data_IF_762104565653
#
_entry.id   IF_762104565653
#
_cell.length_a   1.000
_cell.length_b   1.000
_cell.length_c   1.000
_cell.angle_alpha   90.00
_cell.angle_beta   90.00
_cell.angle_gamma   90.00
#
_symmetry.space_group_name_H-M   'P 1'
#
loop_
_entity.id
_entity.type
_entity.pdbx_description
1 polymer ?
#
# COMPACT_ATOMS: atom_id res chain seq x y z
N UNK A 1 14.04 10.21 6.59
CA UNK A 1 15.16 10.20 7.47
C UNK A 1 15.54 11.93 7.70
N UNK A 2 16.12 11.88 9.14
CA UNK A 2 15.90 13.91 9.25
C UNK A 2 17.72 13.50 8.48
N UNK A 3 18.23 14.44 7.75
CA UNK A 3 19.92 13.85 7.52
C UNK A 3 20.74 14.85 8.52
N UNK A 4 21.90 13.67 8.79
CA UNK A 4 22.51 13.96 10.00
C UNK A 4 23.05 15.97 10.16
N UNK A 5 22.82 16.13 11.34
CA UNK A 5 23.62 17.35 10.67
C UNK A 5 24.86 17.44 10.35
N UNK A 6 25.50 18.49 9.62
CA UNK A 6 27.05 18.73 8.82
C UNK A 6 27.71 19.45 9.18
N UNK A 7 28.97 19.46 9.91
CA UNK A 7 30.05 20.43 10.51
C UNK A 7 30.89 20.52 9.18
N UNK A 8 31.54 22.32 8.86
CA UNK A 8 32.83 22.10 9.12
C UNK A 8 33.66 21.62 9.45
N UNK A 9 34.88 21.04 8.71
CA UNK A 9 35.93 20.11 8.71
C UNK A 9 35.39 18.64 9.11
N UNK A 10 34.72 18.44 8.56
CA UNK A 10 33.73 17.10 8.48
C UNK A 10 34.24 15.97 7.42
N UNK A 11 34.91 14.77 7.48
CA UNK A 11 34.59 14.60 6.23
C UNK A 11 33.89 13.68 5.93
N UNK A 12 33.13 13.57 4.50
CA UNK A 12 31.87 13.21 4.04
C UNK A 12 32.27 12.56 2.93
N UNK A 13 31.22 10.92 2.82
CA UNK A 13 30.74 10.49 1.24
C UNK A 13 30.13 10.95 0.47
N UNK A 14 30.98 11.48 -0.60
CA UNK A 14 30.00 12.68 -2.06
C UNK A 14 29.71 11.19 -2.87
N UNK A 15 28.43 11.43 -3.16
CA UNK A 15 28.50 10.64 -4.53
C UNK A 15 27.22 10.98 -5.51
N UNK A 16 27.30 11.18 -6.41
CA UNK A 16 26.23 11.94 -7.64
C UNK A 16 25.55 10.35 -8.47
N UNK A 17 24.33 10.68 -8.03
CA UNK A 17 23.73 9.16 -9.06
C UNK A 17 24.46 8.12 -8.58
N UNK A 18 24.54 7.36 -9.58
CA UNK A 18 25.00 5.98 -8.87
C UNK A 18 26.31 5.53 -9.28
N UNK A 19 27.26 7.33 -9.50
CA UNK A 19 28.53 6.86 -9.32
C UNK A 19 29.57 6.52 -7.81
N UNK A 20 31.16 5.82 -8.20
CA UNK A 20 31.55 5.35 -7.29
C UNK A 20 31.51 7.06 -6.33
N UNK A 21 31.86 6.32 -4.56
CA UNK A 21 31.90 7.38 -3.71
C UNK A 21 33.63 8.15 -3.67
N UNK A 22 33.27 9.86 -3.65
CA UNK A 22 34.27 10.48 -3.13
C UNK A 22 34.91 11.19 -1.70
N UNK A 23 35.79 11.13 -1.72
CA UNK A 23 35.94 11.58 -0.06
C UNK A 23 35.71 13.08 -0.36
N UNK A 24 35.09 13.87 0.76
CA UNK A 24 35.33 15.25 0.38
C UNK A 24 35.27 15.99 1.85
N UNK A 25 36.16 16.83 2.42
CA UNK A 25 36.28 17.84 3.45
C UNK A 25 35.25 19.02 3.00
N UNK A 26 34.06 19.34 4.32
CA UNK A 26 33.42 20.08 4.40
C UNK A 26 33.91 21.52 4.69
N UNK A 27 33.99 22.22 3.96
CA UNK A 27 34.46 24.09 3.98
C UNK A 27 34.01 25.11 4.37
N UNK A 28 32.42 24.48 4.47
CA UNK A 28 31.31 25.54 4.48
C UNK A 28 30.20 25.45 4.51
N UNK A 29 29.55 25.95 5.18
CA UNK A 29 27.62 25.05 5.92
C UNK A 29 27.24 26.50 5.67
N UNK A 30 26.29 26.54 4.88
CA UNK A 30 25.42 28.01 4.61
C UNK A 30 24.20 27.80 5.72
N UNK A 31 23.78 26.27 5.67
CA UNK A 31 22.59 25.98 6.54
C UNK A 31 22.34 24.66 7.15
N UNK A 32 21.42 24.67 7.75
CA UNK A 32 21.27 23.29 8.39
C UNK A 32 19.75 23.09 8.18
N UNK A 33 19.07 23.52 6.66
CA UNK A 33 18.22 23.47 6.35
C UNK A 33 17.52 23.12 4.82
N UNK A 34 17.10 22.55 4.21
CA UNK A 34 16.69 22.12 3.19
C UNK A 34 17.27 21.86 1.80
N UNK A 35 17.63 22.18 0.64
CA UNK A 35 18.19 21.77 -0.74
C UNK A 35 19.41 22.61 -0.62
N UNK A 36 20.16 23.34 0.13
CA UNK A 36 20.76 24.34 -0.14
C UNK A 36 22.31 23.26 -0.05
N UNK A 37 23.39 23.98 -0.80
CA UNK A 37 24.79 23.49 -1.00
C UNK A 37 25.38 23.98 -0.46
N UNK A 38 26.57 22.90 0.10
CA UNK A 38 27.57 23.18 1.04
C UNK A 38 29.08 22.98 0.53
N UNK A 39 30.10 23.83 1.15
CA UNK A 39 31.01 23.79 -0.12
C UNK A 39 32.24 23.21 0.55
N UNK A 40 32.21 22.00 -0.19
CA UNK A 40 33.26 20.88 -0.23
C UNK A 40 34.52 21.27 -0.93
N UNK A 41 36.00 20.06 -0.47
CA UNK A 41 37.09 20.24 -0.97
C UNK A 41 36.98 18.54 -1.30
N UNK A 42 37.14 18.27 -2.58
CA UNK A 42 37.89 16.81 -2.81
C UNK A 42 38.73 16.72 -2.28
N UNK A 43 39.20 15.19 -1.68
CA UNK A 43 40.69 14.70 -0.97
C UNK A 43 41.53 13.91 -1.86
N UNK A 44 40.64 13.29 -2.59
CA UNK A 44 41.03 12.07 -3.61
C UNK A 44 39.82 11.54 -4.98
N UNK A 45 40.76 11.41 -5.68
CA UNK A 45 39.73 10.53 -6.88
C UNK A 45 40.10 12.30 -8.14
N UNK A 46 39.03 11.81 -9.19
CA UNK A 46 39.48 12.57 -10.44
C UNK A 46 39.19 14.21 -10.46
N UNK A 47 38.78 14.26 -9.39
CA UNK A 47 38.55 15.93 -8.73
C UNK A 47 39.68 16.49 -7.87
N UNK A 48 40.35 15.26 -7.42
CA UNK A 48 41.41 15.80 -6.44
C UNK A 48 41.91 16.95 -6.12
N UNK A 49 41.73 17.90 -4.93
CA UNK A 49 41.68 19.40 -4.92
C UNK A 49 40.95 20.31 -5.24
N UNK A 50 40.10 19.92 -6.11
CA UNK A 50 39.04 21.05 -6.28
C UNK A 50 38.18 21.34 -5.40
N UNK A 51 37.38 22.61 -5.14
CA UNK A 51 36.16 23.19 -4.58
C UNK A 51 35.28 23.57 -4.73
N UNK A 52 34.13 22.76 -4.88
CA UNK A 52 32.71 22.83 -5.51
C UNK A 52 31.79 23.27 -4.26
N UNK A 53 30.33 23.91 -5.07
CA UNK A 53 29.15 23.60 -4.03
C UNK A 53 28.54 22.91 -4.35
N UNK A 54 28.38 21.65 -3.70
CA UNK A 54 27.79 20.25 -3.87
C UNK A 54 26.12 20.46 -3.34
N UNK A 55 25.26 20.06 -4.08
CA UNK A 55 23.71 19.81 -2.60
C UNK A 55 24.12 18.88 -1.51
N UNK A 56 23.72 19.57 -0.63
CA UNK A 56 23.47 18.34 0.84
C UNK A 56 23.25 17.01 0.62
N UNK A 57 22.40 16.69 -0.23
CA UNK A 57 21.91 15.25 -0.33
C UNK A 57 22.74 14.47 -0.98
N UNK A 58 23.10 14.99 -1.46
CA UNK A 58 25.20 14.05 -2.72
C UNK A 58 25.98 13.58 -1.02
N UNK A 59 25.95 14.60 -0.07
CA UNK A 59 26.49 13.76 1.17
C UNK A 59 26.05 12.96 1.77
N UNK A 60 26.16 11.62 1.69
CA UNK A 60 25.36 10.60 2.28
C UNK A 60 25.44 9.88 3.80
N UNK A 61 26.36 10.36 4.10
CA UNK A 61 27.39 9.52 5.48
C UNK A 61 28.78 10.05 5.33
N UNK A 62 29.16 10.31 6.88
CA UNK A 62 30.55 10.37 7.00
C UNK A 62 31.60 9.41 6.47
N UNK A 63 32.60 9.91 6.13
CA UNK A 63 33.23 8.87 5.41
C UNK A 63 34.12 7.37 5.86
N UNK A 64 33.90 8.08 7.17
CA UNK A 64 34.85 6.40 8.26
C UNK A 64 33.38 5.27 7.95
N UNK A 65 31.83 5.80 7.74
CA UNK A 65 31.15 5.22 7.58
C UNK A 65 30.63 4.53 6.25
N UNK A 66 31.08 5.10 5.28
CA UNK A 66 30.74 4.82 3.99
C UNK A 66 30.61 3.08 3.22
N UNK A 67 31.39 2.41 4.24
CA UNK A 67 31.64 0.98 4.39
C UNK A 67 30.35 0.33 4.60
N UNK A 68 29.82 0.56 5.66
CA UNK A 68 28.28 0.23 6.68
C UNK A 68 27.10 0.68 5.85
N UNK A 69 27.15 2.21 4.59
CA UNK A 69 26.37 2.41 4.04
C UNK A 69 26.66 1.58 2.77
N UNK A 70 27.70 1.37 2.20
CA UNK A 70 27.10 0.42 1.16
C UNK A 70 26.84 -1.10 1.29
N UNK A 71 26.94 -1.33 2.65
CA UNK A 71 26.87 -2.89 2.86
C UNK A 71 25.38 -2.96 3.16
N UNK A 72 24.62 -1.85 3.91
CA UNK A 72 23.23 -1.40 3.65
C UNK A 72 22.77 -1.32 2.56
N UNK A 73 23.53 -0.83 1.50
CA UNK A 73 22.70 -0.60 0.21
C UNK A 73 22.92 -2.24 -0.76
N UNK A 74 23.69 -2.67 -0.20
CA UNK A 74 23.93 -4.48 -1.31
C UNK A 74 23.04 -5.05 -0.73
N UNK A 75 22.66 -5.00 0.76
CA UNK A 75 21.39 -5.70 1.53
C UNK A 75 19.93 -5.23 0.31
N UNK A 76 20.00 -4.00 0.85
CA UNK A 76 18.63 -3.36 0.01
C UNK A 76 18.77 -4.18 -1.67
N UNK A 77 19.99 -3.64 -2.15
CA UNK A 77 19.81 -4.49 -3.50
C UNK A 77 19.33 -5.65 -3.75
N UNK A 78 20.08 -6.88 -3.04
CA UNK A 78 20.24 -7.86 -3.15
C UNK A 78 18.46 -8.11 -2.49
N UNK A 79 17.86 -7.87 -1.68
CA UNK A 79 16.88 -8.16 -1.37
C UNK A 79 15.61 -7.68 -2.56
N UNK A 80 16.10 -6.05 -3.82
CA UNK A 80 15.68 -6.00 -4.20
C UNK A 80 15.36 -6.42 -5.68
N UNK A 81 16.53 -7.60 -5.81
CA UNK A 81 17.47 -8.63 -7.12
C UNK A 81 15.93 -9.47 -7.23
N UNK A 82 15.14 -9.70 -6.10
CA UNK A 82 14.26 -11.07 -5.65
C UNK A 82 12.83 -10.15 -6.65
N UNK A 83 12.88 -9.22 -6.94
CA UNK A 83 11.63 -8.20 -7.58
C UNK A 83 11.41 -8.54 -9.14
N UNK A 84 12.34 -8.99 -9.70
CA UNK A 84 12.85 -9.06 -10.75
C UNK A 84 11.79 -10.17 -12.02
N UNK A 85 11.48 -10.65 -11.11
CA UNK A 85 10.92 -12.10 -11.65
C UNK A 85 9.23 -11.98 -11.21
N UNK A 86 8.85 -10.67 -10.74
CA UNK A 86 7.99 -10.52 -10.06
C UNK A 86 6.85 -9.65 -11.35
N UNK A 87 5.12 -9.87 -11.33
CA UNK A 87 4.45 -9.06 -12.16
C UNK A 87 3.75 -7.51 -11.07
N UNK A 88 4.40 -6.69 -11.99
CA UNK A 88 3.76 -5.35 -11.45
C UNK A 88 2.23 -5.37 -10.58
N UNK A 89 1.37 -6.64 -11.33
CA UNK A 89 0.40 -6.73 -10.90
C UNK A 89 -0.25 -6.69 -9.22
N UNK A 90 1.06 -8.02 -9.18
CA UNK A 90 1.42 -9.35 -7.69
C UNK A 90 2.18 -8.55 -6.74
N UNK A 91 2.76 -7.48 -7.30
CA UNK A 91 3.71 -6.10 -6.19
C UNK A 91 2.31 -5.72 -5.62
N UNK A 92 1.85 -4.96 -6.80
CA UNK A 92 0.74 -3.81 -6.32
C UNK A 92 -0.40 -4.80 -5.26
N UNK A 93 -0.89 -5.80 -5.53
CA UNK A 93 -1.90 -6.80 -4.87
C UNK A 93 -1.53 -7.18 -3.53
N UNK A 94 -0.05 -7.49 -3.09
CA UNK A 94 0.83 -7.40 -2.02
C UNK A 94 0.59 -6.16 -1.09
N UNK A 95 1.40 -4.84 -1.47
CA UNK A 95 0.89 -3.87 -1.23
C UNK A 95 -0.06 -3.79 -0.47
N UNK A 96 -1.04 -3.55 -1.68
CA UNK A 96 -2.64 -3.42 -1.36
C UNK A 96 -2.82 -4.40 0.12
N UNK A 97 -2.89 -5.55 0.31
CA UNK A 97 -3.23 -6.31 1.23
C UNK A 97 -2.99 -5.81 2.58
N UNK A 98 -1.14 -5.86 2.62
CA UNK A 98 -0.43 -5.34 3.50
C UNK A 98 -1.22 -4.15 4.47
N UNK A 99 -0.96 -2.76 3.32
CA UNK A 99 -1.47 -1.47 3.19
C UNK A 99 -2.73 -1.38 4.63
N UNK A 100 -3.76 -2.37 3.82
CA UNK A 100 -5.07 -1.77 4.44
C UNK A 100 -5.71 -3.13 5.03
N UNK A 101 -4.82 -3.91 5.56
CA UNK A 101 -5.36 -5.54 6.59
C UNK A 101 -4.25 -5.66 7.34
N UNK A 102 -2.79 -4.96 7.72
CA UNK A 102 -1.84 -5.48 8.93
C UNK A 102 -2.11 -3.82 9.08
N UNK A 103 -1.29 -3.52 10.42
CA UNK A 103 -1.32 -2.57 10.83
C UNK A 103 -0.04 -1.96 10.93
N UNK A 104 0.64 -0.81 10.26
CA UNK A 104 2.11 -0.04 10.14
C UNK A 104 2.81 -0.80 11.32
N UNK A 105 2.46 -0.77 12.70
CA UNK A 105 3.61 -0.98 13.68
C UNK A 105 3.69 -2.30 13.32
N UNK A 106 3.11 -3.00 13.22
CA UNK A 106 3.38 -4.56 12.77
C UNK A 106 4.47 -5.17 11.67
N UNK A 107 3.75 -4.50 10.33
CA UNK A 107 4.60 -4.52 9.11
C UNK A 107 4.08 -3.03 8.11
N UNK A 108 4.67 -2.79 7.27
CA UNK A 108 4.48 -1.82 6.04
C UNK A 108 5.26 -2.00 4.62
N UNK A 109 5.07 -2.11 3.71
CA UNK A 109 5.26 -1.58 2.51
C UNK A 109 6.29 -1.18 2.37
N UNK A 110 7.90 -1.31 2.50
CA UNK A 110 8.63 -0.10 2.18
C UNK A 110 9.05 0.43 0.70
N UNK A 111 9.05 0.09 -0.61
CA UNK A 111 9.48 0.01 -1.48
C UNK A 111 9.00 -1.07 -2.76
N UNK A 112 7.56 -1.25 -2.41
CA UNK A 112 6.91 -2.03 -3.86
C UNK A 112 7.88 -3.51 -4.01
N UNK A 113 7.63 -4.65 -2.71
CA UNK A 113 8.47 -5.91 -3.10
C UNK A 113 9.17 -5.97 -1.91
N UNK A 114 9.74 -5.15 -1.16
CA UNK A 114 10.28 -4.67 0.34
C UNK A 114 9.22 -4.80 1.27
N UNK A 115 9.04 -5.93 2.57
CA UNK A 115 8.07 -5.70 3.41
C UNK A 115 8.91 -5.52 4.66
N UNK A 116 8.96 -4.61 5.53
CA UNK A 116 9.31 -3.83 6.77
C UNK A 116 8.90 -4.80 7.69
N UNK A 117 8.93 -4.78 8.56
CA UNK A 117 8.81 -5.97 10.10
C UNK A 117 8.87 -5.25 10.99
N UNK A 118 8.17 -4.70 12.08
CA UNK A 118 8.63 -4.43 13.18
C UNK A 118 9.01 -5.63 14.10
N UNK A 119 8.26 -6.69 14.02
CA UNK A 119 8.51 -7.68 15.28
C UNK A 119 8.00 -9.13 14.09
N UNK A 120 8.82 -9.97 14.12
CA UNK A 120 8.73 -11.08 13.21
C UNK A 120 7.55 -11.73 13.82
N UNK A 121 7.59 -12.33 15.39
CA UNK A 121 7.13 -12.99 15.84
C UNK A 121 5.32 -12.77 15.67
N UNK A 122 5.32 -11.33 16.20
CA UNK A 122 3.87 -10.38 15.79
C UNK A 122 3.40 -10.61 14.79
N UNK A 123 3.95 -10.54 13.23
CA UNK A 123 3.75 -10.78 12.18
C UNK A 123 3.17 -12.14 11.92
N UNK A 124 4.26 -13.32 12.26
CA UNK A 124 4.02 -14.58 12.10
C UNK A 124 2.51 -14.93 13.07
N UNK A 125 2.32 -14.65 14.03
CA UNK A 125 1.23 -15.15 15.10
C UNK A 125 -0.05 -14.16 13.70
N UNK A 126 0.06 -13.18 13.91
CA UNK A 126 -1.26 -12.34 12.81
C UNK A 126 -1.67 -12.75 11.62
N UNK A 127 -0.85 -13.37 10.97
CA UNK A 127 -0.53 -13.92 9.32
C UNK A 127 -0.74 -15.65 9.82
N UNK A 128 -0.46 -16.17 11.18
CA UNK A 128 -1.01 -17.72 11.06
C UNK A 128 0.25 -18.40 10.46
N UNK A 129 1.35 -18.25 10.05
CA UNK A 129 2.82 -19.12 9.61
C UNK A 129 3.65 -18.46 10.46
N UNK A 130 4.78 -20.02 10.27
CA UNK A 130 6.05 -19.99 10.96
C UNK A 130 6.96 -18.77 10.88
N UNK A 131 7.35 -18.80 11.96
CA UNK A 131 8.79 -17.48 12.06
C UNK A 131 9.85 -18.27 10.60
N UNK A 132 9.84 -19.29 10.84
CA UNK A 132 11.04 -19.82 9.76
C UNK A 132 10.28 -19.85 7.95
N UNK A 133 9.27 -19.51 8.29
CA UNK A 133 8.62 -19.70 6.69
C UNK A 133 8.94 -18.16 6.06
N UNK A 134 8.63 -17.40 7.02
CA UNK A 134 8.82 -15.29 6.88
C UNK A 134 10.34 -15.27 6.74
N UNK A 135 11.51 -15.93 6.99
CA UNK A 135 12.61 -15.81 6.87
C UNK A 135 13.37 -16.81 6.48
N UNK A 136 13.62 -16.24 5.47
CA UNK A 136 14.57 -16.74 3.67
C UNK A 136 15.57 -16.20 3.85
N UNK A 137 16.30 -16.46 2.66
CA UNK A 137 17.28 -16.24 1.72
C UNK A 137 17.06 -14.28 1.76
N UNK A 138 17.94 -13.43 1.40
CA UNK A 138 18.16 -11.83 1.84
C UNK A 138 17.51 -11.40 2.52
N UNK A 139 16.89 -12.02 3.37
CA UNK A 139 16.08 -11.21 4.82
C UNK A 139 17.62 -10.35 5.64
N UNK A 140 17.16 -9.51 6.36
CA UNK A 140 18.14 -8.92 6.88
C UNK A 140 17.61 -7.78 7.87
N UNK A 141 18.36 -7.26 8.95
CA UNK A 141 18.20 -6.44 10.09
C UNK A 141 18.71 -4.83 9.49
N UNK A 142 17.54 -4.06 10.05
CA UNK A 142 18.43 -2.53 9.79
C UNK A 142 17.82 -1.44 10.68
N UNK A 143 17.79 -0.90 11.39
CA UNK A 143 17.17 0.16 11.86
C UNK A 143 16.49 -0.28 12.77
N UNK A 144 16.73 -1.39 13.59
CA UNK A 144 15.43 -1.97 14.59
C UNK A 144 14.41 -2.78 14.01
N UNK A 145 14.31 -2.74 12.71
CA UNK A 145 13.26 -3.57 11.55
C UNK A 145 14.60 -4.72 11.09
N UNK A 146 13.10 -5.85 10.83
CA UNK A 146 13.11 -6.72 9.86
C UNK A 146 13.05 -6.45 8.46
N UNK A 147 13.84 -6.54 7.68
CA UNK A 147 13.38 -6.66 5.97
C UNK A 147 13.04 -7.86 5.37
N UNK A 148 12.06 -8.34 4.60
CA UNK A 148 11.74 -9.12 3.63
C UNK A 148 11.30 -8.97 2.39
N UNK A 149 12.01 -9.78 1.61
CA UNK A 149 11.97 -9.69 0.33
C UNK A 149 10.51 -10.21 -0.20
N UNK A 150 10.66 -9.82 -1.46
CA UNK A 150 9.42 -10.37 -2.58
C UNK A 150 8.77 -11.29 -1.93
N UNK A 151 9.54 -12.55 -2.15
CA UNK A 151 8.97 -14.11 -2.32
C UNK A 151 8.31 -14.33 -0.60
N UNK A 152 8.88 -13.51 0.37
CA UNK A 152 8.24 -13.52 1.83
C UNK A 152 7.10 -12.65 1.90
N UNK A 153 6.86 -10.90 1.39
CA UNK A 153 6.10 -10.52 1.38
C UNK A 153 4.99 -11.26 0.75
N UNK A 154 4.86 -11.84 -0.40
CA UNK A 154 4.20 -12.61 -1.35
C UNK A 154 3.17 -13.65 -0.41
N UNK A 155 3.96 -14.08 0.58
CA UNK A 155 3.91 -15.17 1.42
C UNK A 155 2.92 -14.92 2.27
N UNK A 156 3.18 -13.67 3.11
CA UNK A 156 2.35 -13.04 3.97
C UNK A 156 1.29 -12.34 3.06
N UNK A 157 1.37 -11.92 2.24
CA UNK A 157 0.01 -11.05 1.52
C UNK A 157 -1.08 -11.97 0.91
N UNK A 158 -0.65 -13.58 0.76
CA UNK A 158 -1.50 -14.51 0.23
C UNK A 158 -1.96 -15.02 1.74
N UNK A 159 -1.04 -15.69 2.79
CA UNK A 159 -1.45 -15.75 4.40
C UNK A 159 -2.97 -14.90 4.65
N UNK A 160 -2.75 -13.90 4.59
CA UNK A 160 -3.47 -12.68 5.11
C UNK A 160 -4.79 -12.96 4.01
N UNK A 161 -4.74 -13.17 2.86
CA UNK A 161 -5.85 -13.03 2.16
C UNK A 161 -6.96 -14.23 2.24
N UNK A 162 -6.23 -15.31 3.05
CA UNK A 162 -7.08 -16.87 3.20
C UNK A 162 -7.64 -16.94 4.33
N UNK A 163 -6.88 -15.99 5.64
CA UNK A 163 -7.32 -16.05 7.10
C UNK A 163 -8.27 -14.86 7.13
N UNK A 164 -8.53 -13.83 6.34
CA UNK A 164 -9.42 -12.82 6.04
C UNK A 164 -9.89 -12.37 4.92
N UNK A 165 -10.55 -13.15 4.20
CA UNK A 165 -11.00 -13.15 2.64
C UNK A 165 -12.10 -12.07 2.80
N UNK A 166 -12.99 -11.86 4.06
CA UNK A 166 -14.04 -11.06 4.10
C UNK A 166 -13.46 -9.50 3.76
N UNK A 167 -12.54 -9.02 5.23
CA UNK A 167 -11.82 -7.90 4.59
C UNK A 167 -11.32 -7.54 3.72
N UNK A 168 -10.08 -8.39 3.66
CA UNK A 168 -9.46 -8.53 2.00
C UNK A 168 -10.68 -8.33 0.59
N UNK A 169 -11.79 -9.02 0.35
CA UNK A 169 -12.68 -8.87 -0.84
C UNK A 169 -13.60 -7.37 -0.65
N UNK A 170 -14.02 -6.88 0.77
CA UNK A 170 -14.70 -5.80 1.12
C UNK A 170 -13.43 -4.64 0.50
N UNK A 171 -12.57 -4.46 0.78
CA UNK A 171 -11.26 -3.39 0.22
C UNK A 171 -11.18 -3.67 -1.16
N UNK A 172 -11.14 -4.81 -2.00
CA UNK A 172 -11.26 -4.38 -3.20
C UNK A 172 -12.69 -4.23 -3.63
N UNK A 173 -14.01 -4.68 -3.50
CA UNK A 173 -14.57 -4.02 -4.03
C UNK A 173 -15.21 -2.59 -3.72
N UNK A 174 -14.60 -2.04 -2.33
CA UNK A 174 -14.86 -0.60 -2.32
C UNK A 174 -13.91 0.12 -2.94
N UNK A 175 -12.53 -0.15 -3.16
CA UNK A 175 -11.51 0.50 -4.54
C UNK A 175 -12.09 0.36 -5.87
N UNK A 176 -12.79 -0.66 -6.38
CA UNK A 176 -13.16 -1.16 -7.01
C UNK A 176 -14.45 -0.11 -7.45
N UNK A 177 -15.00 0.42 -6.44
CA UNK A 177 -16.22 1.02 -7.01
C UNK A 177 -15.59 2.60 -6.69
N UNK A 178 -14.68 3.22 -5.95
CA UNK A 178 -14.31 4.09 -6.25
C UNK A 178 -13.00 4.77 -7.47
N UNK A 179 -12.67 3.93 -7.54
CA UNK A 179 -12.25 3.76 -9.30
C UNK A 179 -13.32 3.76 -10.50
N UNK A 180 -14.06 3.03 -10.42
CA UNK A 180 -15.12 3.45 -11.30
C UNK A 180 -16.13 4.70 -11.05
N UNK A 181 -16.25 5.16 -9.77
CA UNK A 181 -16.62 6.60 -9.90
C UNK A 181 -15.73 7.87 -10.36
N UNK A 182 -14.59 7.65 -10.13
CA UNK A 182 -13.60 8.15 -10.46
C UNK A 182 -13.46 8.43 -12.51
N UNK A 183 -13.16 6.98 -12.46
CA UNK A 183 -13.36 7.06 -14.13
C UNK A 183 -14.52 7.02 -14.85
N UNK A 184 -15.92 7.39 -14.51
CA UNK A 184 -17.09 7.99 -14.68
C UNK A 184 -17.31 9.58 -14.45
N UNK A 185 -16.61 10.21 -13.36
CA UNK A 185 -16.25 11.65 -13.62
C UNK A 185 -15.52 12.57 -14.49
N UNK A 186 -14.29 11.72 -14.69
CA UNK A 186 -13.20 12.37 -15.82
C UNK A 186 -13.43 11.59 -17.29
N UNK A 187 -14.72 10.80 -17.42
CA UNK A 187 -15.57 10.41 -18.78
C UNK A 187 -14.52 9.42 -19.12
N UNK A 188 -13.71 8.58 -19.02
CA UNK A 188 -13.26 7.53 -19.42
C UNK A 188 -14.16 6.24 -19.55
N UNK A 189 -15.66 6.32 -18.65
CA UNK A 189 -16.90 5.15 -19.05
C UNK A 189 -18.00 6.48 -18.86
N UNK A 190 -17.49 7.48 -19.58
CA UNK A 190 -19.14 8.18 -19.78
C UNK A 190 -20.13 7.30 -20.86
N UNK A 191 -21.16 7.34 -20.49
CA UNK A 191 -22.35 6.49 -21.24
C UNK A 191 -22.45 7.14 -22.31
N UNK A 192 -21.76 6.27 -23.24
CA UNK A 192 -21.86 7.03 -25.06
C UNK A 192 -23.41 7.65 -25.11
N UNK A 193 -23.64 9.27 -25.48
CA UNK A 193 -24.73 9.82 -26.01
C UNK A 193 -24.27 9.08 -27.59
N UNK A 194 -25.73 8.64 -28.40
CA UNK A 194 -25.48 8.31 -29.50
C UNK A 194 -24.40 8.71 -30.91
N UNK A 195 -24.35 10.51 -30.55
CA UNK A 195 -23.97 11.16 -31.24
C UNK A 195 -22.57 11.81 -31.39
N UNK A 196 -21.65 10.94 -30.15
CA UNK A 196 -20.03 11.78 -30.46
C UNK A 196 -19.14 10.77 -30.29
N UNK A 197 -18.19 10.31 -30.85
CA UNK A 197 -16.90 9.11 -30.85
C UNK A 197 -15.90 9.99 -30.14
N UNK A 198 -15.67 9.58 -28.66
CA UNK A 198 -14.52 10.50 -28.14
C UNK A 198 -14.02 8.99 -28.09
N UNK A 199 -13.18 8.74 -28.35
CA UNK A 199 -12.26 7.58 -28.52
C UNK A 199 -11.01 8.68 -27.31
N UNK A 200 -11.14 7.84 -26.02
CA UNK A 200 -9.87 7.84 -25.12
C UNK A 200 -8.77 7.11 -25.68
N UNK A 201 -7.82 7.64 -26.65
CA UNK A 201 -6.45 7.54 -27.18
C UNK A 201 -5.72 5.77 -26.31
N UNK A 202 -5.22 6.23 -24.69
CA UNK A 202 -5.27 5.56 -24.11
C UNK A 202 -5.85 5.07 -22.63
N UNK A 203 -6.26 4.18 -22.11
CA UNK A 203 -6.55 3.68 -20.76
C UNK A 203 -5.62 3.95 -19.96
N UNK A 204 -5.55 4.55 -18.62
CA UNK A 204 -4.46 4.80 -17.64
C UNK A 204 -3.75 3.57 -17.44
N UNK A 205 -2.35 3.36 -17.41
CA UNK A 205 -1.93 2.25 -17.18
C UNK A 205 -1.81 1.88 -15.67
N UNK A 206 -1.94 2.43 -14.85
CA UNK A 206 -2.03 2.31 -13.56
C UNK A 206 -3.69 1.59 -13.35
N UNK A 207 -4.73 2.22 -13.71
CA UNK A 207 -5.92 1.48 -13.86
C UNK A 207 -6.01 0.07 -13.64
N UNK A 208 -5.49 -0.12 -15.32
CA UNK A 208 -5.37 -1.13 -15.89
C UNK A 208 -4.33 -2.55 -14.80
N UNK A 209 -3.34 -2.26 -14.46
CA UNK A 209 -2.48 -2.61 -13.29
C UNK A 209 -3.48 -2.97 -12.01
N UNK A 210 -4.30 -1.78 -11.46
CA UNK A 210 -4.77 -1.98 -10.63
C UNK A 210 -6.07 -3.19 -10.66
N UNK A 211 -7.02 -3.34 -11.94
CA UNK A 211 -7.76 -4.19 -12.20
C UNK A 211 -7.17 -5.83 -12.00
N UNK A 212 -6.04 -5.93 -12.61
CA UNK A 212 -5.12 -6.96 -12.82
C UNK A 212 -4.77 -7.96 -11.01
N UNK A 213 -4.22 -6.23 -9.85
CA UNK A 213 -3.80 -6.72 -9.03
C UNK A 213 -5.32 -7.43 -8.02
N UNK A 214 -6.56 -6.39 -8.13
CA UNK A 214 -7.77 -7.24 -7.36
C UNK A 214 -7.88 -8.25 -8.18
N UNK A 215 -7.82 -8.89 -9.33
CA UNK A 215 -7.85 -10.71 -9.63
C UNK A 215 -7.40 -11.09 -9.05
N UNK A 216 -5.73 -10.73 -8.98
CA UNK A 216 -4.80 -11.59 -8.25
C UNK A 216 -5.28 -11.74 -6.64
N UNK A 217 -5.77 -11.06 -5.97
CA UNK A 217 -6.21 -10.54 -4.72
C UNK A 217 -7.28 -11.96 -4.44
N UNK A 218 -8.17 -11.45 -5.85
CA UNK A 218 -9.51 -12.36 -5.85
C UNK A 218 -8.94 -14.38 -5.93
N UNK A 219 -7.74 -14.13 -6.87
CA UNK A 219 -7.39 -15.56 -6.44
C UNK A 219 -6.75 -15.89 -5.44
N UNK A 220 -6.19 -15.22 -4.63
CA UNK A 220 -5.62 -15.66 -3.48
C UNK A 220 -6.27 -15.97 -2.01
N UNK A 221 -7.46 -15.34 -2.57
CA UNK A 221 -8.74 -15.53 -0.95
C UNK A 221 -9.03 -17.10 -1.67
N UNK A 222 -8.84 -17.44 -2.43
CA UNK A 222 -9.14 -19.02 -3.21
C UNK A 222 -11.23 -18.69 -3.48
N UNK A 223 -11.28 -19.85 -4.35
CA UNK A 223 -13.13 -19.59 -4.86
C UNK A 223 -14.12 -19.95 -3.82
N UNK A 224 -13.95 -21.15 -2.88
CA UNK A 224 -14.78 -21.01 -1.52
C UNK A 224 -15.12 -20.28 -1.25
N UNK A 225 -14.20 -18.72 -1.06
CA UNK A 225 -14.08 -17.23 -0.42
C UNK A 225 -15.22 -16.65 -1.33
N UNK A 226 -14.58 -17.06 -2.45
CA UNK A 226 -15.09 -15.43 -3.39
C UNK A 226 -17.14 -16.13 -3.39
N UNK A 227 -17.05 -17.42 -3.54
CA UNK A 227 -18.69 -17.43 -3.92
C UNK A 227 -19.17 -17.51 -2.65
N UNK A 228 -18.88 -17.62 -1.26
CA UNK A 228 -19.16 -17.29 -0.26
C UNK A 228 -19.40 -15.67 -0.42
N UNK A 229 -18.45 -15.07 -0.61
CA UNK A 229 -18.84 -13.82 -0.70
C UNK A 229 -19.86 -13.12 -1.46
N UNK A 230 -19.87 -13.72 -2.70
CA UNK A 230 -20.71 -13.62 -4.10
C UNK A 230 -22.83 -14.08 -3.57
N UNK A 231 -22.47 -15.16 -2.21
CA UNK A 231 -23.93 -14.86 -1.57
C UNK A 231 -23.89 -14.19 -0.94
N UNK A 232 -23.13 -13.73 -0.08
CA UNK A 232 -22.72 -12.46 0.97
C UNK A 232 -23.43 -11.22 0.42
N UNK A 233 -22.76 -10.65 -1.04
CA UNK A 233 -23.56 -9.52 -1.54
C UNK A 233 -24.32 -9.83 -2.02
N UNK A 234 -24.79 -10.51 -2.86
CA UNK A 234 -26.65 -11.08 -3.07
C UNK A 234 -27.24 -11.08 -1.89
N UNK A 235 -27.26 -11.44 -0.89
CA UNK A 235 -27.81 -11.21 0.35
C UNK A 235 -27.91 -9.88 1.22
N UNK A 236 -26.93 -9.09 0.64
CA UNK A 236 -26.74 -7.72 0.79
C UNK A 236 -27.65 -7.22 0.20
N UNK A 237 -27.72 -7.61 -1.21
CA UNK A 237 -28.48 -6.71 -2.32
C UNK A 237 -29.98 -7.03 -2.12
N UNK A 238 -30.31 -8.51 -2.09
CA UNK A 238 -31.28 -8.46 -1.58
C UNK A 238 -32.52 -7.35 -0.70
N UNK A 239 -31.28 -7.51 0.68
CA UNK A 239 -31.65 -6.63 1.72
C UNK A 239 -32.12 -5.30 1.34
N UNK A 240 -31.23 -4.81 0.64
CA UNK A 240 -31.25 -3.52 0.28
C UNK A 240 -32.26 -3.39 -0.36
N UNK A 241 -32.89 -4.22 -1.10
CA UNK A 241 -33.92 -4.70 -2.20
C UNK A 241 -35.22 -4.47 -1.43
N UNK A 242 -35.39 -5.24 -0.66
CA UNK A 242 -36.36 -5.35 0.53
C UNK A 242 -36.57 -4.09 1.20
N UNK A 243 -35.52 -3.67 1.98
CA UNK A 243 -35.82 -2.12 2.66
C UNK A 243 -36.25 -1.15 1.66
N UNK A 244 -35.94 -1.04 0.74
CA UNK A 244 -36.45 0.19 -0.36
C UNK A 244 -38.11 -0.28 -0.87
N UNK A 245 -38.34 -1.64 -0.77
CA UNK A 245 -39.87 -2.13 -0.95
C UNK A 245 -41.10 -1.65 0.17
N UNK A 246 -40.33 -1.94 1.41
CA UNK A 246 -40.99 -2.03 2.56
C UNK A 246 -41.17 -0.37 2.90
N UNK A 247 -39.99 0.93 2.06
CA UNK A 247 -40.25 2.09 2.55
C UNK A 247 -41.23 2.29 1.37
N UNK A 248 -41.34 2.12 0.55
CA UNK A 248 -42.54 2.64 -0.80
C UNK A 248 -43.74 1.50 -0.18
N UNK A 249 -44.31 0.91 0.28
CA UNK A 249 -45.18 0.10 0.98
C UNK A 249 -45.57 1.27 2.02
N UNK A 250 -44.78 1.76 3.17
CA UNK A 250 -44.77 2.61 3.96
C UNK A 250 -45.17 3.62 3.55
N UNK A 251 -45.07 4.25 2.95
CA UNK A 251 -45.15 5.99 2.00
C UNK A 251 -46.61 5.86 1.44
N UNK A 252 -47.03 4.30 0.55
CA UNK A 252 -48.19 4.35 0.28
C UNK A 252 -49.57 4.31 1.55
N UNK A 253 -48.87 3.69 2.66
CA UNK A 253 -49.96 3.57 3.21
C UNK A 253 -50.14 4.79 4.14
N UNK A 254 -49.22 5.37 4.38
CA UNK A 254 -49.04 6.93 4.84
C UNK A 254 -50.17 7.77 4.12
N UNK A 255 -49.81 7.66 2.89
CA UNK A 255 -51.19 8.49 1.71
C UNK A 255 -52.13 7.68 1.94
N UNK A 256 -52.45 6.27 2.36
CA UNK A 256 -53.85 6.04 2.63
C UNK A 256 -54.47 6.59 4.12
N UNK A 257 -53.74 7.30 4.42
CA UNK A 257 -54.38 7.82 6.03
C UNK A 257 -53.85 6.61 7.13
N UNK A 258 -53.02 5.37 6.68
CA UNK A 258 -52.74 4.55 8.03
C UNK A 258 -51.64 5.08 8.63
N UNK A 259 -51.38 6.14 9.03
CA UNK A 259 -49.88 6.53 9.54
C UNK A 259 -49.74 5.95 10.74
N UNK A 260 -50.35 5.29 11.63
CA UNK A 260 -50.64 5.07 12.85
C UNK A 260 -49.66 3.19 12.83
N UNK A 261 -50.24 3.25 11.36
CA UNK A 261 -49.83 1.54 11.27
C UNK A 261 -48.38 1.64 10.55
N UNK A 262 -48.29 2.45 9.71
CA UNK A 262 -47.22 2.54 9.14
C UNK A 262 -45.92 3.24 10.07
N UNK A 263 -45.93 4.17 11.38
CA UNK A 263 -45.12 4.00 12.19
C UNK A 263 -45.02 3.34 13.05
N UNK A 264 -45.65 2.23 13.31
CA UNK A 264 -45.70 0.76 13.78
C UNK A 264 -44.57 0.02 12.94
N UNK A 265 -45.36 -0.34 11.47
CA UNK A 265 -44.22 -0.93 10.96
C UNK A 265 -42.91 -0.75 10.84
N UNK A 266 -43.02 0.68 10.93
CA UNK A 266 -41.18 1.30 10.42
C UNK A 266 -40.43 0.72 11.99
N UNK A 267 -41.10 1.07 12.97
CA UNK A 267 -40.38 0.67 14.05
C UNK A 267 -40.18 -1.09 14.58
N UNK A 268 -40.92 -1.68 13.85
CA UNK A 268 -40.48 -3.48 13.79
C UNK A 268 -39.54 -3.69 12.86
N UNK A 269 -39.58 -3.14 11.65
CA UNK A 269 -38.49 -3.18 10.60
C UNK A 269 -37.00 -2.48 11.14
N UNK A 270 -37.31 -1.37 11.89
CA UNK A 270 -36.16 -0.81 12.52
C UNK A 270 -35.28 -1.82 13.20
N UNK A 271 -36.30 -1.95 13.95
CA UNK A 271 -35.34 -3.68 15.01
C UNK A 271 -34.81 -4.82 14.29
N UNK A 272 -36.04 -4.90 13.29
CA UNK A 272 -35.19 -6.24 12.33
C UNK A 272 -33.89 -6.16 11.54
N UNK A 273 -33.57 -5.06 11.39
CA UNK A 273 -32.73 -4.36 10.48
C UNK A 273 -31.12 -4.14 10.92
N UNK A 274 -31.41 -3.95 12.00
CA UNK A 274 -30.27 -3.49 13.55
C UNK A 274 -30.04 -4.69 14.34
N UNK A 275 -30.92 -5.85 14.68
CA UNK A 275 -30.26 -6.90 15.16
C UNK A 275 -29.69 -7.88 14.12
N UNK A 276 -29.81 -7.55 12.60
CA UNK A 276 -28.76 -8.31 11.51
C UNK A 276 -27.76 -7.60 11.57
N UNK A 277 -27.34 -6.37 11.63
CA UNK A 277 -26.19 -5.17 11.59
C UNK A 277 -25.39 -6.07 12.78
N UNK A 278 -25.94 -5.71 14.17
CA UNK A 278 -24.91 -6.63 15.61
C UNK A 278 -24.33 -7.85 15.14
N UNK A 279 -25.35 -8.88 14.14
CA UNK A 279 -24.94 -10.08 14.42
C UNK A 279 -23.60 -10.32 13.26
N UNK A 280 -23.55 -9.39 12.40
CA UNK A 280 -22.68 -9.49 11.13
C UNK A 280 -21.20 -8.66 11.59
N UNK A 281 -21.26 -8.03 12.35
CA UNK A 281 -20.16 -7.43 12.94
C UNK A 281 -19.00 -8.42 14.27
N UNK A 282 -19.87 -9.58 14.76
CA UNK A 282 -19.69 -10.60 15.27
C UNK A 282 -18.57 -11.81 14.53
N UNK A 283 -18.37 -12.13 13.73
CA UNK A 283 -17.53 -13.25 12.86
C UNK A 283 -16.38 -12.34 12.25
#
# INVERSE_FOLDING_TARGET
>A
MAMAPIAEGERWAYRRASRPFEEVSVLKVVSQSGNRKVRVQFEDGPNAGEIQWVNRQQLKVLWAQRREFLDREQRFAEAKSRVAEAQDSHLLAAGLIISESIDVTIASDHNHGILRVGDAVILADHVQISVTDLTGDACFEDGGYLYLPWPAMRTVAIAKAKIDPGIVLDMVDRDAKEWNSVAQQTTYYAAVRPMAHQTIDHPWPEYETQKLAWNVIRGWCGEVALDRWSELDRVRQDNIRLANLLERALKQLERAGGTYHAARLRGEAGRAFETNSKRTTKL
#
